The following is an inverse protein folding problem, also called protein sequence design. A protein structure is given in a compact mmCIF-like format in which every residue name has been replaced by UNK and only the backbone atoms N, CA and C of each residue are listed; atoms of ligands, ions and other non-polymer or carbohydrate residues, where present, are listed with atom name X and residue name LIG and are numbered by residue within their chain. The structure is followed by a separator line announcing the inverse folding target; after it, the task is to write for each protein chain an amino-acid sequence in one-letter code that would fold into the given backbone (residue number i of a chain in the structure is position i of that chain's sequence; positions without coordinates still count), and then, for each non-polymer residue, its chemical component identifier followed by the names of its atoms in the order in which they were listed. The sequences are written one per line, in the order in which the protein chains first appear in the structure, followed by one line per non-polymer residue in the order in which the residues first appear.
data_IF_782786506253
#
_entry.id   IF_782786506253
#
_cell.length_a   1.000
_cell.length_b   1.000
_cell.length_c   1.000
_cell.angle_alpha   90.00
_cell.angle_beta   90.00
_cell.angle_gamma   90.00
#
_symmetry.space_group_name_H-M   'P 1'
#
loop_
_entity.id
_entity.type
_entity.pdbx_description
1 polymer ?
#
# COMPACT_ATOMS: atom_id res chain seq x y z
N UNK A 1 -18.82 3.60 -19.20
CA UNK A 1 -17.75 4.41 -18.06
C UNK A 1 -16.25 3.74 -19.46
N UNK A 2 -15.91 4.77 -19.64
CA UNK A 2 -14.50 4.77 -20.51
C UNK A 2 -13.57 4.61 -19.42
N UNK A 3 -12.44 3.59 -18.82
CA UNK A 3 -11.26 3.48 -18.01
C UNK A 3 -10.23 5.18 -18.62
N UNK A 4 -9.48 5.72 -17.98
CA UNK A 4 -9.23 6.88 -17.64
C UNK A 4 -7.75 6.18 -17.32
N UNK A 5 -6.91 6.23 -18.28
CA UNK A 5 -5.44 5.63 -17.98
C UNK A 5 -4.65 6.80 -17.32
N UNK A 6 -4.98 7.93 -17.16
CA UNK A 6 -3.81 9.06 -16.82
C UNK A 6 -4.75 9.70 -15.10
N UNK A 7 -5.27 8.43 -14.85
CA UNK A 7 -5.36 8.81 -13.57
C UNK A 7 -4.75 7.03 -12.29
N UNK A 8 -4.26 7.81 -11.64
CA UNK A 8 -3.75 6.54 -10.32
C UNK A 8 -3.63 6.87 -9.74
N UNK A 9 -4.46 5.92 -8.09
CA UNK A 9 -4.99 5.82 -7.12
C UNK A 9 -4.13 5.19 -6.30
N UNK A 10 -3.66 5.54 -4.72
CA UNK A 10 -3.22 5.10 -4.03
C UNK A 10 -4.18 4.88 -3.04
N UNK A 11 -3.85 3.80 -2.19
CA UNK A 11 -4.80 3.50 -1.05
C UNK A 11 -3.48 2.91 0.28
N UNK A 12 -4.33 3.10 1.50
CA UNK A 12 -3.52 2.63 2.44
C UNK A 12 -4.54 2.19 3.42
N UNK A 13 -4.45 1.19 4.43
CA UNK A 13 -4.93 0.40 5.31
C UNK A 13 -4.04 -0.68 6.17
N UNK A 14 -4.49 -0.12 7.42
CA UNK A 14 -4.08 -0.91 8.96
C UNK A 14 -5.01 -2.40 8.84
N UNK A 15 -5.56 -2.38 8.44
CA UNK A 15 -6.87 -3.36 8.70
C UNK A 15 -7.04 -4.44 6.79
N UNK A 16 -6.33 -4.71 5.94
CA UNK A 16 -6.88 -5.40 4.94
C UNK A 16 -8.19 -6.30 4.82
N UNK A 17 -8.58 -6.93 6.37
CA UNK A 17 -9.68 -7.99 6.67
C UNK A 17 -10.96 -7.55 6.20
N UNK A 18 -11.23 -5.95 6.79
CA UNK A 18 -12.42 -5.22 6.85
C UNK A 18 -12.83 -4.76 5.24
N UNK A 19 -11.69 -5.19 4.38
CA UNK A 19 -11.94 -4.24 2.81
C UNK A 19 -13.37 -4.99 2.38
N UNK A 20 -14.13 -4.04 1.74
CA UNK A 20 -15.55 -5.01 0.57
C UNK A 20 -14.13 -5.73 -0.35
N UNK A 21 -14.66 -6.86 -0.27
CA UNK A 21 -13.99 -7.89 -1.64
C UNK A 21 -14.17 -7.14 -3.20
N UNK A 22 -15.32 -6.48 -3.19
CA UNK A 22 -15.42 -6.15 -4.74
C UNK A 22 -14.10 -4.83 -4.73
N UNK A 23 -14.15 -4.17 -3.72
CA UNK A 23 -12.34 -3.13 -4.27
C UNK A 23 -10.73 -3.90 -4.85
N UNK A 24 -11.16 -5.52 -4.04
CA UNK A 24 -9.89 -6.30 -3.98
C UNK A 24 -9.70 -7.47 -5.41
N UNK A 25 -10.77 -7.20 -6.35
CA UNK A 25 -10.98 -7.62 -7.47
C UNK A 25 -9.88 -7.01 -8.41
N UNK A 26 -9.68 -7.96 -9.26
CA UNK A 26 -8.65 -7.04 -10.72
C UNK A 26 -9.32 -5.58 -11.35
N UNK A 27 -8.88 -5.17 -11.80
CA UNK A 27 -9.27 -3.90 -11.96
C UNK A 27 -9.72 -2.47 -11.47
N UNK A 28 -9.33 -2.53 -10.17
CA UNK A 28 -9.65 -2.03 -9.06
C UNK A 28 -8.31 -1.46 -8.29
N UNK A 29 -8.27 -2.68 -7.44
CA UNK A 29 -6.80 -1.90 -6.20
C UNK A 29 -5.82 -3.18 -6.91
N UNK A 30 -5.12 -2.96 -8.26
CA UNK A 30 -4.21 -4.23 -8.44
C UNK A 30 -3.21 -4.59 -8.16
N UNK A 31 -2.65 -3.69 -7.99
CA UNK A 31 -0.90 -3.91 -6.52
C UNK A 31 -1.56 -3.56 -5.48
N UNK A 32 -1.27 -4.85 -4.19
CA UNK A 32 -0.75 -5.18 -3.13
C UNK A 32 0.34 -4.95 -2.66
N UNK A 33 0.69 -3.77 -1.88
CA UNK A 33 2.50 -4.33 -1.53
C UNK A 33 2.19 -3.92 0.41
N UNK A 34 2.23 -4.88 0.64
CA UNK A 34 2.56 -5.10 2.49
C UNK A 34 3.63 -4.55 2.22
N UNK A 35 3.62 -3.42 3.94
CA UNK A 35 4.56 -3.12 4.89
C UNK A 35 5.09 -3.84 5.75
N UNK A 36 5.96 -4.49 5.84
CA UNK A 36 6.15 -4.92 7.20
C UNK A 36 6.89 -4.11 8.16
N UNK A 37 7.52 -4.63 9.45
CA UNK A 37 8.05 -3.87 10.58
C UNK A 37 9.37 -3.60 10.06
N UNK A 38 10.75 -2.60 10.66
CA UNK A 38 11.26 -2.46 9.79
C UNK A 38 12.43 -3.25 10.68
N UNK A 39 13.22 -4.10 9.74
CA UNK A 39 14.57 -4.73 10.47
C UNK A 39 15.53 -4.33 10.81
N UNK A 40 16.98 -5.03 11.83
CA UNK A 40 17.45 -3.94 12.36
C UNK A 40 18.29 -2.89 11.54
N UNK A 41 18.28 -3.39 10.62
CA UNK A 41 19.24 -2.33 9.52
C UNK A 41 18.81 -1.40 8.96
N UNK A 42 17.19 -1.23 8.84
CA UNK A 42 16.44 -0.14 8.64
C UNK A 42 16.40 0.37 10.02
N UNK A 43 16.27 0.36 10.72
CA UNK A 43 15.81 0.94 11.92
C UNK A 43 17.06 1.64 12.04
N UNK A 44 18.35 1.12 12.04
CA UNK A 44 19.44 1.87 12.08
C UNK A 44 19.32 3.06 11.09
N UNK A 45 18.83 2.97 9.74
CA UNK A 45 19.01 3.97 8.85
C UNK A 45 18.06 5.13 9.04
N UNK A 46 16.67 4.78 9.81
CA UNK A 46 15.35 5.36 10.00
C UNK A 46 16.12 6.37 11.43
N UNK A 47 16.40 6.11 12.29
CA UNK A 47 17.16 6.30 13.14
C UNK A 47 18.03 7.87 12.98
N UNK A 48 19.12 7.37 11.54
CA UNK A 48 20.32 8.35 11.08
C UNK A 48 19.88 9.19 10.81
N UNK A 49 18.74 9.28 9.92
CA UNK A 49 17.80 9.80 9.82
C UNK A 49 17.29 11.42 10.13
N UNK A 50 17.16 10.80 11.60
CA UNK A 50 15.78 11.95 12.18
C UNK A 50 16.65 11.85 13.34
N UNK A 51 18.13 11.62 13.76
CA UNK A 51 19.29 12.41 14.53
C UNK A 51 20.02 13.35 13.82
#
# INVERSE_FOLDING_TARGET
FSPNDDIKVICATNRPDVLDPALMRSGRLDRKIEFPLPNEDARGQILKIHS
#
